data_IF_277968589807
#
_entry.id   IF_277968589807
#
_cell.length_a   1.000
_cell.length_b   1.000
_cell.length_c   1.000
_cell.angle_alpha   90.00
_cell.angle_beta   90.00
_cell.angle_gamma   90.00
#
_symmetry.space_group_name_H-M   'P 1'
#
loop_
_entity.id
_entity.type
_entity.pdbx_description
1 polymer ?
#
# COMPACT_ATOMS: atom_id res chain seq x y z
N UNK A 1 -11.71 -16.18 -10.11
CA UNK A 1 -11.37 -14.19 -9.58
C UNK A 1 -12.97 -13.92 -9.66
N UNK A 2 -13.17 -13.72 -10.92
CA UNK A 2 -14.44 -13.29 -11.12
C UNK A 2 -15.76 -13.49 -10.12
N UNK A 3 -15.81 -14.90 -10.31
CA UNK A 3 -16.56 -15.91 -9.01
C UNK A 3 -16.15 -15.69 -8.07
N UNK A 4 -15.20 -15.45 -7.51
CA UNK A 4 -15.20 -15.51 -6.07
C UNK A 4 -15.51 -14.18 -5.54
N UNK A 5 -15.91 -13.02 -6.36
CA UNK A 5 -16.37 -11.73 -6.26
C UNK A 5 -17.72 -11.62 -6.28
N UNK A 6 -18.79 -12.81 -6.73
CA UNK A 6 -19.81 -12.80 -6.67
C UNK A 6 -20.39 -12.04 -5.29
N UNK A 7 -21.14 -10.99 -5.05
CA UNK A 7 -22.22 -10.66 -4.38
C UNK A 7 -21.36 -9.61 -3.47
N UNK A 8 -20.77 -9.12 -4.19
CA UNK A 8 -19.63 -7.63 -3.41
C UNK A 8 -19.91 -6.94 -4.43
N UNK A 9 -20.11 -5.66 -3.51
CA UNK A 9 -20.19 -4.51 -4.40
C UNK A 9 -19.42 -3.95 -5.03
N UNK A 10 -19.27 -3.08 -6.36
CA UNK A 10 -18.53 -2.57 -7.23
C UNK A 10 -17.36 -1.80 -6.01
N UNK A 11 -17.78 -1.17 -5.04
CA UNK A 11 -16.63 -0.55 -4.16
C UNK A 11 -15.74 -1.64 -3.61
N UNK A 12 -16.36 -2.38 -2.82
CA UNK A 12 -16.18 -3.39 -2.22
C UNK A 12 -14.74 -4.29 -3.04
N UNK A 13 -15.26 -4.56 -4.13
CA UNK A 13 -14.09 -4.91 -5.25
C UNK A 13 -12.71 -4.52 -5.75
N UNK A 14 -12.97 -3.07 -5.76
CA UNK A 14 -12.20 -1.93 -6.45
C UNK A 14 -11.03 -1.74 -4.92
N UNK A 15 -11.62 -1.41 -3.60
CA UNK A 15 -10.67 -2.04 -2.57
C UNK A 15 -9.73 -2.88 -2.37
N UNK A 16 -10.64 -4.09 -2.48
CA UNK A 16 -9.87 -5.28 -3.24
C UNK A 16 -8.59 -5.10 -3.73
N UNK A 17 -8.88 -4.65 -5.00
CA UNK A 17 -8.15 -4.45 -5.74
C UNK A 17 -6.85 -3.36 -5.42
N UNK A 18 -7.00 -2.50 -4.78
CA UNK A 18 -6.91 -1.83 -4.41
C UNK A 18 -5.84 -2.47 -3.23
N UNK A 19 -6.21 -2.90 -2.35
CA UNK A 19 -4.87 -3.73 -1.49
C UNK A 19 -3.89 -4.34 -2.28
N UNK A 20 -4.47 -5.41 -3.37
CA UNK A 20 -3.81 -6.15 -3.95
C UNK A 20 -2.14 -5.20 -4.60
N UNK A 21 -2.97 -3.86 -5.31
CA UNK A 21 -1.81 -3.24 -6.14
C UNK A 21 -0.86 -2.51 -4.80
N UNK A 22 -1.31 -2.28 -3.51
CA UNK A 22 -0.32 -2.08 -2.20
C UNK A 22 0.70 -3.30 -2.32
N UNK A 23 0.10 -4.52 -1.83
CA UNK A 23 0.40 -5.30 -1.56
C UNK A 23 1.89 -5.80 -2.38
N UNK A 24 1.82 -5.19 -3.91
CA UNK A 24 2.27 -5.45 -5.06
C UNK A 24 3.41 -4.60 -4.64
N UNK A 25 3.04 -3.63 -4.63
CA UNK A 25 3.97 -2.31 -4.85
C UNK A 25 5.32 -2.28 -3.25
N UNK A 26 4.66 -2.33 -2.33
CA UNK A 26 5.51 -2.36 -1.26
C UNK A 26 6.38 -4.17 -1.25
N UNK A 27 6.39 -4.60 -2.15
CA UNK A 27 6.81 -5.87 -2.20
C UNK A 27 6.18 -7.25 -1.45
N UNK A 28 5.26 -7.00 -0.72
CA UNK A 28 4.49 -7.94 0.29
C UNK A 28 4.50 -9.46 -0.75
N UNK A 29 4.04 -9.09 -1.54
CA UNK A 29 3.41 -10.43 -2.21
C UNK A 29 4.61 -11.23 -2.95
N UNK A 30 5.77 -10.50 -3.44
CA UNK A 30 7.06 -11.10 -3.47
C UNK A 30 7.23 -11.55 -2.47
N UNK A 31 7.83 -10.87 -1.17
CA UNK A 31 7.93 -12.03 -0.31
C UNK A 31 7.32 -13.21 0.33
N UNK A 32 5.72 -12.91 -0.03
CA UNK A 32 4.50 -14.55 0.87
C UNK A 32 5.10 -14.95 -1.05
N UNK A 33 5.30 -14.92 -1.97
CA UNK A 33 5.41 -15.95 -2.79
C UNK A 33 6.55 -16.44 -2.60
N UNK A 34 8.08 -16.04 -1.91
CA UNK A 34 9.44 -16.42 -1.77
C UNK A 34 9.32 -17.26 -0.38
N UNK A 35 8.32 -17.05 0.39
CA UNK A 35 7.80 -17.74 1.75
C UNK A 35 6.80 -18.97 0.81
N UNK A 36 6.45 -19.75 -0.13
CA UNK A 36 5.65 -20.74 -1.06
C UNK A 36 4.04 -20.19 -0.27
N UNK A 37 3.70 -18.89 -0.04
CA UNK A 37 2.32 -18.76 0.15
C UNK A 37 1.54 -19.04 -1.08
N UNK A 38 0.44 -19.58 -1.34
CA UNK A 38 -0.36 -20.08 -2.77
C UNK A 38 -0.88 -18.82 -3.06
N UNK A 39 -1.30 -18.30 -4.11
CA UNK A 39 -2.84 -17.51 -4.79
C UNK A 39 -3.75 -17.27 -4.09
N UNK A 40 -4.05 -18.76 -3.86
CA UNK A 40 -5.62 -18.90 -2.88
C UNK A 40 -5.46 -18.55 -1.35
N UNK A 41 -4.58 -18.98 -0.80
CA UNK A 41 -4.16 -18.68 0.63
C UNK A 41 -4.18 -16.65 0.65
N UNK A 42 -2.91 -16.34 -0.47
CA UNK A 42 -3.34 -14.75 -0.31
C UNK A 42 -4.68 -14.11 -0.53
N UNK A 43 -5.45 -14.72 -1.51
CA UNK A 43 -6.49 -13.91 -2.04
C UNK A 43 -8.11 -14.23 -0.62
N UNK A 44 -7.58 -15.60 -0.31
CA UNK A 44 -8.52 -15.82 1.08
C UNK A 44 -8.29 -14.91 1.83
N UNK A 45 -7.04 -14.59 2.20
CA UNK A 45 -6.59 -13.73 3.89
C UNK A 45 -6.78 -12.19 3.51
N UNK A 46 -6.58 -11.62 2.14
CA UNK A 46 -7.33 -9.90 1.78
C UNK A 46 -8.42 -10.13 1.43
N UNK A 47 -9.13 -11.29 0.85
CA UNK A 47 -10.85 -10.97 0.39
C UNK A 47 -11.45 -10.24 1.52
N UNK A 48 -11.61 -10.21 3.06
CA UNK A 48 -12.05 -9.56 3.83
C UNK A 48 -11.20 -8.88 4.82
N UNK A 49 -10.14 -8.39 4.51
CA UNK A 49 -9.24 -7.21 5.24
C UNK A 49 -9.77 -5.80 4.45
N UNK A 50 -10.43 -5.25 5.29
CA UNK A 50 -10.73 -3.83 4.27
C UNK A 50 -9.25 -2.76 4.48
N UNK A 51 -8.88 -1.88 3.75
CA UNK A 51 -7.90 -0.97 4.05
C UNK A 51 -7.75 -0.12 5.14
N UNK A 52 -7.94 -0.51 6.07
CA UNK A 52 -7.71 0.01 7.29
C UNK A 52 -6.88 0.64 8.09
N UNK A 53 -6.63 1.49 8.66
CA UNK A 53 -5.79 1.98 9.13
C UNK A 53 -4.20 1.36 10.12
N UNK A 54 -4.72 0.30 10.35
CA UNK A 54 -4.12 -1.19 10.88
C UNK A 54 -3.06 -1.41 9.62
N UNK A 55 -3.94 -1.48 8.70
CA UNK A 55 -2.91 -1.95 7.21
C UNK A 55 -1.91 -0.83 6.53
N UNK A 56 -2.29 -0.02 6.95
CA UNK A 56 -1.62 1.23 6.55
C UNK A 56 -0.52 1.70 7.02
N UNK A 57 -0.50 1.38 8.90
CA UNK A 57 0.18 1.61 9.39
C UNK A 57 1.13 0.25 9.33
N UNK A 58 1.02 -0.74 9.20
CA UNK A 58 2.00 -1.95 8.32
C UNK A 58 3.02 -1.76 7.60
N UNK A 59 2.32 -1.11 6.48
CA UNK A 59 2.94 -1.10 5.42
C UNK A 59 3.98 0.26 5.42
N UNK A 60 3.53 1.16 6.04
CA UNK A 60 4.45 2.38 6.45
C UNK A 60 5.21 1.81 7.62
N UNK A 61 5.32 0.66 8.29
CA UNK A 61 6.91 0.30 9.09
C UNK A 61 7.54 -0.43 8.39
N UNK A 62 6.76 -1.24 7.38
CA UNK A 62 7.78 -2.24 6.24
C UNK A 62 8.63 -1.11 5.23
N UNK A 63 7.73 0.14 4.98
CA UNK A 63 8.91 1.18 4.84
C UNK A 63 9.72 2.02 5.39
N UNK A 64 9.71 2.03 6.65
CA UNK A 64 10.64 2.50 7.60
C UNK A 64 11.82 1.66 7.81
N UNK A 65 11.49 0.21 7.77
CA UNK A 65 12.52 -1.20 8.44
C UNK A 65 13.71 -0.28 6.72
N UNK A 66 12.90 -0.04 5.47
CA UNK A 66 13.43 -0.39 3.73
C UNK A 66 14.63 1.03 4.30
N UNK A 67 13.82 2.33 4.83
CA UNK A 67 14.69 3.54 4.86
C UNK A 67 16.10 2.94 5.52
N UNK A 68 16.12 1.98 6.79
CA UNK A 68 16.73 1.85 7.23
C UNK A 68 18.47 1.33 6.23
N UNK A 69 17.90 0.47 5.39
CA UNK A 69 18.77 -0.24 4.09
C UNK A 69 19.13 0.50 3.22
N UNK A 70 18.27 1.48 3.04
CA UNK A 70 18.17 1.99 1.60
C UNK A 70 17.80 3.34 1.89
N UNK A 71 18.97 4.27 2.64
CA UNK A 71 18.73 6.15 2.84
C UNK A 71 17.82 6.74 1.58
N UNK A 72 16.92 7.62 1.86
CA UNK A 72 16.20 8.14 1.32
C UNK A 72 15.14 7.54 -0.14
N UNK A 73 14.89 6.15 0.31
CA UNK A 73 13.52 5.75 -0.33
C UNK A 73 12.20 6.16 0.03
N UNK A 74 11.93 6.34 1.17
CA UNK A 74 10.66 6.88 1.43
C UNK A 74 10.92 8.19 0.70
N UNK A 75 11.40 9.26 0.76
CA UNK A 75 11.68 10.75 -0.01
C UNK A 75 11.51 10.17 -1.54
N UNK A 76 11.97 9.68 -2.28
CA UNK A 76 11.82 9.40 -3.86
C UNK A 76 10.54 8.35 -3.89
N UNK A 77 10.04 7.49 -3.12
CA UNK A 77 8.40 7.15 -3.39
C UNK A 77 8.02 7.95 -2.95
N UNK A 78 7.71 8.80 -1.71
CA UNK A 78 6.50 9.95 -1.70
C UNK A 78 6.93 10.69 -3.10
N UNK A 79 7.98 11.34 -3.51
CA UNK A 79 7.41 12.15 -4.76
C UNK A 79 7.09 11.66 -5.95
N UNK A 80 7.35 10.24 -6.22
CA UNK A 80 7.23 9.15 -6.85
C UNK A 80 5.28 9.27 -6.97
N UNK A 81 5.22 9.00 -6.26
CA UNK A 81 3.84 9.12 -5.50
C UNK A 81 2.54 10.08 -5.91
N UNK A 82 3.15 11.03 -5.77
CA UNK A 82 3.00 12.33 -5.82
C UNK A 82 2.68 12.87 -7.70
N UNK A 83 3.79 12.65 -7.89
CA UNK A 83 3.73 13.07 -9.36
C UNK A 83 2.61 11.83 -10.12
N UNK A 84 2.65 10.36 -9.94
CA UNK A 84 1.44 9.56 -10.00
C UNK A 84 -0.25 10.11 -10.00
N UNK A 85 -0.41 10.50 -8.68
CA UNK A 85 -1.30 10.64 -8.31
C UNK A 85 -1.89 12.04 -9.27
N UNK A 86 -0.66 12.89 -9.05
CA UNK A 86 -1.51 14.20 -10.46
C UNK A 86 -1.61 13.50 -11.75
N UNK A 87 -0.63 13.04 -12.35
CA UNK A 87 -0.76 12.36 -13.40
C UNK A 87 -2.16 11.28 -13.86
N UNK A 88 -2.22 11.31 -13.05
CA UNK A 88 -3.65 10.00 -13.28
C UNK A 88 -5.19 11.06 -12.94
N UNK A 89 -4.48 12.14 -12.16
CA UNK A 89 -6.31 13.54 -12.02
C UNK A 89 -5.91 14.12 -12.96
N UNK A 90 -4.53 14.55 -13.62
CA UNK A 90 -5.06 15.24 -15.10
C UNK A 90 -5.66 14.58 -16.70
N UNK A 91 -5.67 12.87 -16.03
CA UNK A 91 -5.76 12.03 -17.59
C UNK A 91 -6.87 11.75 -16.72
N UNK A 92 -8.01 11.83 -16.32
CA UNK A 92 -9.14 11.38 -15.35
C UNK A 92 -9.30 10.03 -15.14
N UNK A 93 -7.53 9.05 -14.71
CA UNK A 93 -7.96 7.66 -14.70
C UNK A 93 -8.18 7.61 -12.52
N UNK A 94 -8.14 6.26 -12.01
CA UNK A 94 -8.57 6.31 -10.96
C UNK A 94 -7.34 6.43 -10.36
N UNK A 95 -8.22 7.03 -8.69
CA UNK A 95 -7.12 8.15 -7.82
C UNK A 95 -6.87 7.15 -6.18
N UNK A 96 -7.02 5.97 -6.43
CA UNK A 96 -7.02 5.59 -4.95
C UNK A 96 -6.40 4.89 -4.57
N UNK A 97 -5.46 4.05 -5.39
CA UNK A 97 -4.00 3.67 -5.61
C UNK A 97 -2.79 4.39 -5.29
N UNK A 98 -3.07 5.69 -6.01
CA UNK A 98 -1.83 6.73 -5.91
C UNK A 98 -2.23 7.61 -4.80
N UNK A 99 -3.53 7.66 -4.40
CA UNK A 99 -3.44 8.42 -2.93
C UNK A 99 -3.34 7.22 -1.79
N UNK A 100 -3.38 6.12 -2.00
CA UNK A 100 -2.77 5.30 -0.55
C UNK A 100 -1.46 4.88 -0.90
N UNK A 101 -0.78 5.09 -1.93
CA UNK A 101 0.55 5.44 -1.73
C UNK A 101 1.46 6.44 -1.42
N UNK A 102 0.29 7.60 -1.59
CA UNK A 102 0.87 8.81 -0.79
C UNK A 102 0.67 8.99 0.45
N UNK A 103 -0.93 8.28 0.68
CA UNK A 103 -1.46 8.55 2.46
C UNK A 103 -0.05 7.59 3.29
N UNK A 104 0.13 6.45 2.93
CA UNK A 104 1.29 5.57 3.17
C UNK A 104 2.44 5.97 3.38
N UNK A 105 3.14 6.73 2.70
CA UNK A 105 4.86 7.31 2.41
C UNK A 105 4.35 8.29 3.47
N UNK A 106 4.02 9.28 3.26
CA UNK A 106 3.06 10.39 4.63
C UNK A 106 3.25 9.98 5.89
N UNK A 107 2.89 8.91 6.28
CA UNK A 107 2.54 8.24 7.39
C UNK A 107 4.10 7.84 7.68
N UNK A 108 4.62 6.90 6.69
CA UNK A 108 6.14 6.81 7.08
C UNK A 108 6.82 7.83 7.20
N UNK A 109 6.95 8.51 6.84
CA UNK A 109 7.60 10.15 6.77
C UNK A 109 7.51 10.84 8.35
N UNK A 110 5.80 10.69 8.95
CA UNK A 110 5.81 11.30 9.95
C UNK A 110 5.97 10.33 11.17
N UNK A 111 6.52 8.94 11.02
CA UNK A 111 6.94 8.34 12.27
C UNK A 111 8.78 7.71 12.04
N UNK A 112 8.84 8.55 11.35
CA UNK A 112 10.70 8.96 10.85
C UNK A 112 11.25 10.17 11.42
N UNK A 113 10.43 10.99 11.71
CA UNK A 113 10.65 12.84 11.83
C UNK A 113 10.14 12.76 13.97
N UNK A 114 11.29 12.29 14.38
CA UNK A 114 11.31 12.35 15.95
C UNK A 114 10.90 13.91 15.98
N UNK A 115 9.30 13.94 16.88
CA UNK A 115 8.96 15.30 17.48
C UNK A 115 10.74 15.74 18.37
N UNK A 116 11.17 16.91 17.63
CA UNK A 116 12.26 17.60 18.20
C UNK A 116 12.39 17.48 20.08
N UNK A 117 11.82 16.88 20.40
CA UNK A 117 11.27 17.17 22.38
C UNK A 117 11.02 15.71 22.80
N UNK A 118 12.22 14.59 22.67
CA UNK A 118 12.28 13.93 23.86
C UNK A 118 13.58 14.13 24.95
N UNK A 119 13.48 14.54 26.05
CA UNK A 119 14.35 15.28 26.93
C UNK A 119 15.83 14.61 27.44
#
# INVERSE_FOLDING_TARGET
MLETNKGRTMLEFQELMTVFQLLHWNGSLKAMRERQCSRQEVVAHYSHRALDDDMRSQMALDWIAREQENPGVISRELGQSERELEAARLAGRELRFPKEKKDIMMLACSQLSPSPLDP
#
